data_IF_273233281210
#
_entry.id   IF_273233281210
#
_cell.length_a   1.000
_cell.length_b   1.000
_cell.length_c   1.000
_cell.angle_alpha   90.00
_cell.angle_beta   90.00
_cell.angle_gamma   90.00
#
_symmetry.space_group_name_H-M   'P 1'
#
loop_
_entity.id
_entity.type
_entity.pdbx_description
1 polymer ?
#
# COMPACT_ATOMS: atom_id res chain seq x y z
N UNK A 1 18.11 0.71 6.35
CA UNK A 1 16.74 1.00 6.29
C UNK A 1 16.01 0.00 5.61
N UNK A 2 15.32 0.80 4.60
CA UNK A 2 14.59 -0.11 3.24
C UNK A 2 15.08 -1.52 2.75
N UNK A 3 16.28 -1.36 2.51
CA UNK A 3 17.15 -2.71 2.36
C UNK A 3 16.30 -4.16 3.77
N UNK A 4 16.50 -3.75 4.70
CA UNK A 4 15.99 -4.70 5.77
C UNK A 4 14.79 -4.87 5.84
N UNK A 5 13.76 -3.92 5.58
CA UNK A 5 13.00 -4.64 5.10
C UNK A 5 12.40 -5.01 3.93
N UNK A 6 13.07 -5.20 2.74
CA UNK A 6 12.95 -5.92 1.89
C UNK A 6 13.52 -7.26 2.66
N UNK A 7 14.13 -7.67 3.27
CA UNK A 7 14.78 -8.91 3.96
C UNK A 7 13.89 -9.39 4.68
N UNK A 8 13.02 -8.22 5.17
CA UNK A 8 11.52 -9.36 6.23
C UNK A 8 10.22 -9.64 4.99
N UNK A 9 10.36 -9.05 4.06
CA UNK A 9 9.57 -9.18 3.19
C UNK A 9 9.38 -10.66 2.53
N UNK A 10 8.57 -11.50 2.36
CA UNK A 10 8.61 -13.05 1.61
C UNK A 10 8.65 -12.78 0.28
N UNK A 11 8.91 -13.59 -0.38
CA UNK A 11 9.05 -13.56 -2.18
C UNK A 11 7.78 -13.46 -2.58
N UNK A 12 7.99 -12.84 -3.56
CA UNK A 12 6.18 -12.11 -3.53
C UNK A 12 5.23 -11.38 -2.51
N UNK A 13 5.77 -11.06 -1.52
CA UNK A 13 5.30 -9.76 -0.46
C UNK A 13 4.78 -8.70 -0.74
N UNK A 14 4.11 -8.16 -0.55
CA UNK A 14 4.07 -6.57 -0.58
C UNK A 14 4.51 -5.51 0.37
N UNK A 15 4.94 -4.56 0.47
CA UNK A 15 5.11 -3.55 0.94
C UNK A 15 4.10 -2.46 0.89
N UNK A 16 3.67 -1.84 1.74
CA UNK A 16 2.61 -0.54 1.74
C UNK A 16 3.06 0.70 2.40
N UNK A 17 3.27 1.55 1.86
CA UNK A 17 3.92 2.99 2.30
C UNK A 17 3.49 3.87 1.73
N UNK A 18 2.46 4.61 3.26
CA UNK A 18 2.08 5.94 3.01
C UNK A 18 3.16 7.28 2.72
N UNK A 19 3.24 8.06 1.60
CA UNK A 19 3.81 8.90 1.63
C UNK A 19 3.28 9.93 1.40
N UNK A 20 3.75 10.47 2.61
CA UNK A 20 3.74 12.35 2.75
C UNK A 20 4.53 12.94 2.72
N UNK A 21 4.84 13.97 1.69
CA UNK A 21 6.35 14.35 1.03
C UNK A 21 5.90 15.79 0.46
N UNK A 22 6.11 17.08 0.99
CA UNK A 22 5.75 18.79 0.76
C UNK A 22 7.10 19.16 -0.54
N UNK A 23 7.72 18.16 -0.13
CA UNK A 23 9.62 18.81 -0.48
C UNK A 23 9.21 17.84 -1.67
N UNK A 24 9.81 18.30 -3.13
CA UNK A 24 9.84 18.03 -4.02
C UNK A 24 11.36 16.99 -4.69
N UNK A 25 12.05 17.68 -4.11
CA UNK A 25 13.34 17.11 -4.29
C UNK A 25 13.52 15.97 -2.96
N UNK A 26 13.45 15.98 -1.93
CA UNK A 26 13.14 15.07 -0.80
C UNK A 26 12.13 13.94 -1.58
N UNK A 27 11.03 13.91 -1.75
CA UNK A 27 10.32 13.00 -3.14
C UNK A 27 11.11 12.45 -3.93
N UNK A 28 11.99 13.27 -4.91
CA UNK A 28 12.63 12.73 -5.89
C UNK A 28 13.59 11.80 -5.09
N UNK A 29 14.15 11.79 -4.11
CA UNK A 29 15.15 11.27 -3.98
C UNK A 29 14.81 10.12 -2.59
N UNK A 30 13.16 9.96 -1.94
CA UNK A 30 13.04 9.11 -1.59
C UNK A 30 12.40 8.11 -2.75
N UNK A 31 11.65 8.32 -3.34
CA UNK A 31 10.93 7.85 -4.97
C UNK A 31 12.07 6.85 -5.14
N UNK A 32 13.51 7.63 -5.94
CA UNK A 32 14.45 6.88 -6.45
C UNK A 32 15.26 5.52 -5.54
N UNK A 33 15.46 6.23 -4.11
CA UNK A 33 15.50 5.22 -2.96
C UNK A 33 14.80 3.97 -3.07
N UNK A 34 13.73 3.77 -3.24
CA UNK A 34 12.56 2.74 -3.69
C UNK A 34 13.12 2.07 -4.57
N UNK A 35 12.92 2.57 -5.88
CA UNK A 35 13.22 2.25 -7.16
C UNK A 35 14.29 1.53 -7.01
N UNK A 36 14.99 2.32 -6.21
CA UNK A 36 16.64 1.05 -6.60
C UNK A 36 16.26 -0.31 -5.79
N UNK A 37 15.74 -0.63 -5.16
CA UNK A 37 15.61 -1.37 -3.90
C UNK A 37 14.39 -2.25 -4.30
N UNK A 38 13.37 -1.94 -5.09
CA UNK A 38 12.15 -2.60 -5.67
C UNK A 38 11.50 -2.82 -6.79
N UNK A 39 12.12 -3.78 -7.34
CA UNK A 39 11.33 -3.87 -8.92
C UNK A 39 10.69 -3.50 -9.43
N UNK A 40 9.49 -3.43 -8.57
CA UNK A 40 8.02 -3.31 -9.03
C UNK A 40 7.41 -2.54 -8.14
N UNK A 41 6.60 -1.72 -8.10
CA UNK A 41 6.37 -0.61 -7.70
C UNK A 41 4.85 0.03 -8.49
N UNK A 42 3.73 0.18 -7.74
CA UNK A 42 2.75 1.18 -7.80
C UNK A 42 2.43 2.12 -7.23
N UNK A 43 2.14 3.17 -7.65
CA UNK A 43 1.73 4.25 -6.87
C UNK A 43 0.41 4.67 -6.92
N UNK A 44 -0.53 4.69 -5.93
CA UNK A 44 -2.11 5.66 -5.89
C UNK A 44 -2.13 6.81 -5.40
N UNK A 45 -1.93 8.00 -5.93
CA UNK A 45 -2.12 9.56 -5.39
C UNK A 45 -3.82 9.40 -4.44
N UNK A 46 -3.68 9.75 -3.72
CA UNK A 46 -4.89 10.20 -2.84
C UNK A 46 -5.79 11.16 -3.35
N UNK A 47 -6.83 11.29 -3.49
CA UNK A 47 -7.52 12.78 -4.11
C UNK A 47 -7.75 13.79 -3.06
N UNK A 48 -6.92 14.64 -3.53
CA UNK A 48 -7.55 16.17 -2.33
C UNK A 48 -6.72 16.00 -0.94
N UNK A 49 -5.75 15.02 -1.25
CA UNK A 49 -4.52 14.70 -0.22
C UNK A 49 -3.06 15.42 -0.95
N UNK A 50 -2.46 15.40 0.28
CA UNK A 50 -0.82 15.28 -0.38
C UNK A 50 0.05 13.66 0.04
N UNK A 51 -0.91 12.72 -0.17
CA UNK A 51 -0.39 11.76 0.73
C UNK A 51 -0.56 10.43 -1.07
N UNK A 52 0.20 9.88 -0.83
CA UNK A 52 0.25 8.73 -1.98
C UNK A 52 0.31 7.83 -1.46
N UNK A 53 -0.27 6.51 -1.79
CA UNK A 53 0.42 4.90 -1.10
C UNK A 53 1.16 4.27 -2.50
N UNK A 54 2.44 4.40 -1.86
CA UNK A 54 3.08 3.19 -2.71
C UNK A 54 2.70 2.00 -2.23
N UNK A 55 2.73 1.29 -3.13
CA UNK A 55 2.86 0.01 -3.29
C UNK A 55 4.01 -1.35 -3.73
N UNK A 56 5.02 -1.74 -3.42
CA UNK A 56 6.07 -2.05 -3.64
C UNK A 56 6.26 -3.37 -3.18
N UNK A 57 6.63 -4.33 -4.42
CA UNK A 57 6.21 -5.69 -4.66
C UNK A 57 7.76 -6.06 -4.35
N UNK A 58 7.73 -7.46 -3.26
CA UNK A 58 9.17 -8.06 -4.22
C UNK A 58 9.00 -9.36 -4.72
N UNK A 59 9.03 -8.67 -5.99
CA UNK A 59 9.47 -10.14 -6.88
C UNK A 59 10.26 -10.30 -7.47
N UNK A 60 10.63 -11.40 -8.60
CA UNK A 60 11.97 -11.67 -9.90
C UNK A 60 11.48 -11.53 -10.77
N UNK A 61 9.78 -11.45 -10.73
CA UNK A 61 8.92 -11.76 -11.92
C UNK A 61 9.30 -10.11 -12.90
N UNK A 62 8.82 -10.52 -14.12
CA UNK A 62 8.62 -9.74 -14.86
C UNK A 62 7.67 -8.57 -14.50
N UNK A 63 7.57 -7.15 -14.53
CA UNK A 63 6.85 -5.99 -14.46
C UNK A 63 5.21 -6.30 -14.96
N UNK A 64 5.59 -6.97 -16.12
CA UNK A 64 4.06 -7.00 -16.85
C UNK A 64 3.16 -7.78 -16.26
N UNK A 65 4.24 -9.28 -16.28
CA UNK A 65 3.33 -10.38 -15.78
C UNK A 65 2.93 -10.16 -14.36
N UNK A 66 3.50 -9.18 -13.06
CA UNK A 66 3.30 -8.34 -12.27
C UNK A 66 1.63 -7.83 -11.92
N UNK A 67 1.59 -6.83 -13.37
CA UNK A 67 0.90 -6.07 -13.62
C UNK A 67 -0.58 -7.04 -13.65
N UNK A 68 0.06 -7.90 -14.79
CA UNK A 68 -1.73 -8.76 -15.28
C UNK A 68 -2.00 -9.23 -14.03
N UNK A 69 -1.31 -10.41 -13.23
CA UNK A 69 -1.96 -10.99 -11.65
C UNK A 69 -2.10 -9.73 -10.58
N UNK A 70 -1.87 -8.82 -11.21
CA UNK A 70 -2.54 -7.87 -9.79
C UNK A 70 -3.73 -7.23 -10.07
N UNK A 71 -4.10 -7.18 -11.77
CA UNK A 71 -5.36 -6.41 -12.29
C UNK A 71 -6.51 -7.75 -11.87
N UNK A 72 -5.88 -9.02 -12.05
CA UNK A 72 -6.78 -10.00 -11.34
C UNK A 72 -7.22 -10.25 -10.50
N UNK A 73 -6.38 -10.15 -9.48
CA UNK A 73 -6.39 -10.09 -8.35
C UNK A 73 -7.16 -9.24 -7.10
N UNK A 74 -6.91 -8.31 -7.99
CA UNK A 74 -7.67 -6.67 -7.87
C UNK A 74 -9.21 -6.79 -8.02
N UNK A 75 -9.60 -7.36 -9.21
CA UNK A 75 -10.61 -7.28 -9.65
C UNK A 75 -11.51 -8.29 -8.81
N UNK A 76 -10.96 -9.56 -8.46
CA UNK A 76 -11.25 -10.55 -7.48
C UNK A 76 -11.69 -9.85 -5.78
N UNK A 77 -10.37 -8.93 -5.73
CA UNK A 77 -10.98 -8.32 -3.78
C UNK A 77 -11.60 -7.37 -4.27
N UNK A 78 -11.94 -6.68 -5.33
CA UNK A 78 -13.20 -5.81 -5.16
C UNK A 78 -14.53 -6.46 -5.42
N UNK A 79 -14.39 -7.63 -5.95
CA UNK A 79 -15.89 -7.89 -6.10
C UNK A 79 -16.29 -8.94 -4.42
N UNK A 80 -15.18 -9.34 -3.54
CA UNK A 80 -15.61 -10.10 -2.66
C UNK A 80 -15.85 -9.08 -2.04
N UNK A 81 -15.03 -7.71 -1.77
CA UNK A 81 -15.55 -6.38 -1.14
C UNK A 81 -16.76 -5.55 -1.05
N UNK A 82 -17.21 -5.37 -2.31
CA UNK A 82 -18.68 -5.26 -2.32
C UNK A 82 -19.53 -6.47 -2.42
N UNK A 83 -19.28 -7.58 -2.34
CA UNK A 83 -20.22 -8.74 -1.87
C UNK A 83 -20.07 -8.45 -0.52
N UNK A 84 -19.54 -8.24 0.88
CA UNK A 84 -19.60 -8.13 1.97
C UNK A 84 -19.75 -6.88 2.69
N UNK A 85 -19.86 -5.78 1.38
CA UNK A 85 -20.10 -4.73 2.16
C UNK A 85 -21.66 -4.62 2.35
N UNK A 86 -22.20 -5.31 2.62
CA UNK A 86 -23.63 -4.63 3.14
C UNK A 86 -23.80 -4.62 4.56
N UNK A 87 -22.41 -4.86 5.77
CA UNK A 87 -22.44 -4.17 6.88
C UNK A 87 -21.07 -4.06 7.78
N UNK A 88 -20.77 -3.05 8.06
CA UNK A 88 -19.90 -2.58 9.64
C UNK A 88 -18.50 -3.77 9.84
N UNK A 89 -17.77 -4.42 8.28
CA UNK A 89 -16.39 -4.91 8.94
C UNK A 89 -15.37 -3.84 8.86
N UNK A 90 -15.22 -2.71 8.65
CA UNK A 90 -14.71 -1.50 8.73
C UNK A 90 -15.00 -0.58 10.32
N UNK A 91 -13.83 -1.21 11.21
CA UNK A 91 -13.71 0.04 12.24
C UNK A 91 -13.01 0.87 12.15
N UNK A 92 -13.07 2.42 12.11
CA UNK A 92 -12.24 2.95 12.21
C UNK A 92 -12.10 3.17 13.78
N UNK A 93 -10.32 3.71 13.51
CA UNK A 93 -9.37 3.38 14.87
C UNK A 93 -9.97 4.30 15.51
N UNK A 94 -10.15 5.94 14.98
CA UNK A 94 -11.45 6.51 15.23
C UNK A 94 -12.43 6.27 16.40
N UNK A 95 -13.22 5.28 15.75
CA UNK A 95 -14.48 5.36 16.40
C UNK A 95 -14.28 4.10 17.03
N UNK A 96 -12.77 3.21 17.36
CA UNK A 96 -12.12 2.39 18.16
C UNK A 96 -11.79 3.35 19.48
N UNK A 97 -11.02 4.48 19.46
CA UNK A 97 -10.61 4.90 20.39
C UNK A 97 -11.52 5.82 21.29
N UNK A 98 -12.99 6.29 20.54
CA UNK A 98 -13.90 6.41 21.01
C UNK A 98 -14.62 5.83 22.22
N UNK A 99 -14.96 4.26 21.66
CA UNK A 99 -15.71 2.86 22.08
C UNK A 99 -14.81 3.04 23.69
N UNK A 100 -13.23 2.89 23.33
CA UNK A 100 -12.65 2.49 24.42
C UNK A 100 -12.60 3.57 25.94
N UNK A 101 -13.13 5.13 25.41
CA UNK A 101 -13.50 5.71 26.71
C UNK A 101 -14.93 5.86 27.29
N UNK A 102 -15.76 5.15 26.55
CA UNK A 102 -16.98 4.52 27.30
C UNK A 102 -17.16 3.72 28.43
N UNK A 103 -16.27 2.75 28.15
CA UNK A 103 -15.58 1.75 29.03
C UNK A 103 -14.90 2.18 30.74
N UNK A 104 -14.16 3.16 30.40
CA UNK A 104 -12.94 3.71 31.30
C UNK A 104 -14.04 4.85 32.31
#
# INVERSE_FOLDING_TARGET
MLQNILQLVYDSGLVMINLACRNSELYKEAYSKLKSIFKTMFSRRIPLELNEVIYCIKTDEDQKDVLEQTKDNYATLISFLEKKTAYSDIFDVVDLASCLNEIT
#
